data_IF_469598635211
#
_entry.id   IF_469598635211
#
_cell.length_a   1.000
_cell.length_b   1.000
_cell.length_c   1.000
_cell.angle_alpha   90.00
_cell.angle_beta   90.00
_cell.angle_gamma   90.00
#
_symmetry.space_group_name_H-M   'P 1'
#
loop_
_entity.id
_entity.type
_entity.pdbx_description
1 polymer ?
#
# COMPACT_ATOMS: atom_id res chain seq x y z
N UNK A 1 22.31 -5.61 16.89
CA UNK A 1 20.79 -5.42 17.03
C UNK A 1 20.15 -4.35 15.72
N UNK A 2 20.23 -3.21 17.06
CA UNK A 2 19.57 -1.91 16.96
C UNK A 2 19.56 -1.41 15.30
N UNK A 3 20.96 -1.44 15.17
CA UNK A 3 21.75 -0.75 14.05
C UNK A 3 21.28 -1.12 12.30
N UNK A 4 20.94 -2.73 12.55
CA UNK A 4 20.32 -3.63 11.43
C UNK A 4 18.95 -3.58 11.63
N UNK A 5 18.50 -3.43 12.16
CA UNK A 5 16.62 -2.70 12.08
C UNK A 5 16.82 -1.38 11.99
N UNK A 6 17.60 -0.83 12.20
CA UNK A 6 17.85 1.03 11.58
C UNK A 6 17.59 0.50 10.23
N UNK A 7 18.81 0.34 9.71
CA UNK A 7 18.99 0.37 8.01
C UNK A 7 17.83 -0.87 7.47
N UNK A 8 17.82 -1.49 7.97
CA UNK A 8 16.50 -2.18 7.72
C UNK A 8 14.97 -1.54 7.64
N UNK A 9 14.79 -0.74 8.37
CA UNK A 9 13.49 0.15 8.29
C UNK A 9 13.70 1.39 7.08
N UNK A 10 15.14 2.10 6.99
CA UNK A 10 15.54 2.72 6.01
C UNK A 10 15.15 2.12 4.43
N UNK A 11 15.72 0.92 5.03
CA UNK A 11 15.33 0.84 3.28
C UNK A 11 14.55 -0.02 2.84
N UNK A 12 13.43 -0.17 4.08
CA UNK A 12 12.29 -0.78 3.83
C UNK A 12 11.08 0.78 3.15
N UNK A 13 11.91 1.82 4.45
CA UNK A 13 10.94 2.94 3.72
C UNK A 13 11.23 3.08 2.24
N UNK A 14 12.78 3.21 2.09
CA UNK A 14 13.01 3.74 0.59
C UNK A 14 12.63 2.69 -0.51
N UNK A 15 12.34 1.45 -0.30
CA UNK A 15 11.75 0.57 -0.93
C UNK A 15 10.46 0.49 -0.97
N UNK A 16 9.33 1.06 0.08
CA UNK A 16 8.08 1.67 0.00
C UNK A 16 7.75 2.59 -0.68
N UNK A 17 8.77 3.73 -0.92
CA UNK A 17 8.93 4.87 -1.00
C UNK A 17 8.86 5.24 -3.02
N UNK A 18 9.32 4.05 -3.25
CA UNK A 18 10.13 3.99 -5.10
C UNK A 18 9.00 3.26 -5.58
N UNK A 19 8.93 1.63 -4.97
CA UNK A 19 7.79 0.30 -5.48
C UNK A 19 6.99 0.06 -4.48
N UNK A 20 6.37 0.18 -3.48
CA UNK A 20 5.59 0.07 -2.19
C UNK A 20 5.76 -1.49 -1.92
N UNK A 21 6.84 -1.94 -1.93
CA UNK A 21 7.23 -3.23 -1.45
C UNK A 21 8.11 -3.41 0.05
N UNK A 22 8.00 -1.94 1.03
CA UNK A 22 8.64 -2.10 2.51
C UNK A 22 8.35 -3.15 2.97
N UNK A 23 6.45 -3.93 3.26
CA UNK A 23 6.11 -4.79 4.00
C UNK A 23 6.75 -5.80 3.49
N UNK A 24 7.26 -6.31 2.68
CA UNK A 24 7.33 -7.59 1.80
C UNK A 24 8.38 -7.74 2.71
N UNK A 25 9.69 -6.74 3.12
CA UNK A 25 11.08 -6.97 3.88
C UNK A 25 10.75 -6.84 5.16
N UNK A 26 9.83 -5.95 6.11
CA UNK A 26 9.75 -6.26 7.93
C UNK A 26 8.64 -7.13 7.96
N UNK A 27 7.58 -8.33 7.14
CA UNK A 27 6.73 -8.86 7.63
C UNK A 27 7.47 -10.19 7.61
N UNK A 28 7.87 -10.83 7.24
CA UNK A 28 9.19 -11.49 7.38
C UNK A 28 10.21 -11.57 8.54
N UNK A 29 10.53 -10.36 8.78
CA UNK A 29 11.75 -9.99 9.76
C UNK A 29 10.93 -9.68 11.29
N UNK A 30 9.21 -9.55 11.34
CA UNK A 30 8.97 -9.48 12.53
C UNK A 30 8.11 -10.31 12.50
N UNK A 31 7.70 -11.42 11.91
CA UNK A 31 7.50 -13.08 12.42
C UNK A 31 8.81 -13.74 12.73
N UNK A 32 9.71 -13.32 12.53
CA UNK A 32 11.00 -13.80 12.64
C UNK A 32 11.15 -13.52 14.79
N UNK A 33 10.87 -12.54 14.62
CA UNK A 33 11.34 -11.79 16.12
C UNK A 33 10.12 -12.63 17.30
N UNK A 34 9.09 -13.45 16.73
CA UNK A 34 8.18 -14.15 17.17
C UNK A 34 7.00 -13.10 17.59
N UNK A 35 6.66 -12.29 16.41
CA UNK A 35 5.02 -11.59 16.64
C UNK A 35 4.48 -12.83 15.88
N UNK A 36 3.16 -12.95 16.07
CA UNK A 36 1.77 -12.92 15.08
C UNK A 36 2.07 -12.78 13.81
N UNK A 37 1.35 -13.21 12.41
CA UNK A 37 1.61 -12.51 11.20
C UNK A 37 0.75 -10.96 11.20
N UNK A 38 -0.46 -11.26 12.32
CA UNK A 38 -1.39 -9.96 12.33
C UNK A 38 -0.74 -8.68 12.97
N UNK A 39 -0.34 -9.00 14.05
CA UNK A 39 0.81 -8.29 14.80
C UNK A 39 1.93 -7.44 14.22
N UNK A 40 2.69 -8.47 13.27
CA UNK A 40 3.45 -7.55 12.45
C UNK A 40 3.23 -7.00 11.62
N UNK A 41 2.10 -7.14 10.52
CA UNK A 41 1.48 -6.28 9.78
C UNK A 41 1.33 -5.15 10.34
N UNK A 42 0.69 -5.20 11.40
CA UNK A 42 -0.14 -4.10 12.08
C UNK A 42 1.53 -3.00 12.43
N UNK A 43 2.03 -3.47 13.05
CA UNK A 43 3.44 -3.15 13.94
C UNK A 43 4.45 -2.52 12.34
N UNK A 44 4.38 -3.29 11.56
CA UNK A 44 5.11 -2.82 9.94
C UNK A 44 4.27 -1.54 9.18
N UNK A 45 3.27 -1.40 9.39
CA UNK A 45 2.53 -0.49 9.02
C UNK A 45 2.69 0.46 9.76
N UNK A 46 2.43 0.59 10.62
CA UNK A 46 2.97 1.59 11.79
C UNK A 46 4.17 2.33 11.54
N UNK A 47 5.23 1.22 11.43
CA UNK A 47 6.24 1.82 10.98
C UNK A 47 7.06 2.46 9.77
N UNK A 48 6.42 2.26 9.13
CA UNK A 48 6.63 2.30 7.76
C UNK A 48 5.56 3.58 7.66
N UNK A 49 4.49 4.31 8.14
CA UNK A 49 3.85 5.31 7.98
C UNK A 49 4.42 7.06 7.87
N UNK A 50 5.43 7.02 8.42
CA UNK A 50 6.20 8.27 8.88
C UNK A 50 7.11 8.55 7.33
N UNK A 51 7.73 7.46 6.26
CA UNK A 51 8.17 7.77 5.41
C UNK A 51 7.02 7.73 4.34
N UNK A 52 5.59 7.32 4.38
CA UNK A 52 4.55 7.31 2.99
C UNK A 52 4.12 9.03 3.22
N UNK A 53 4.28 9.29 4.64
CA UNK A 53 3.89 11.07 4.62
C UNK A 53 4.54 11.46 4.31
N UNK A 54 5.98 11.54 4.16
CA UNK A 54 7.17 12.27 3.40
C UNK A 54 7.41 11.74 2.04
N UNK A 55 6.88 10.96 1.49
CA UNK A 55 7.01 10.46 0.17
C UNK A 55 5.90 11.13 -0.50
N UNK A 56 4.67 11.13 -0.08
CA UNK A 56 3.05 11.95 -0.36
C UNK A 56 4.05 13.44 -0.33
N UNK A 57 4.34 13.60 0.65
CA UNK A 57 4.48 15.38 0.38
C UNK A 57 5.42 15.96 -0.03
N UNK A 58 6.52 15.22 -0.30
CA UNK A 58 7.38 15.31 -1.97
C UNK A 58 7.01 15.31 -2.94
N UNK A 59 5.99 14.04 -3.27
CA UNK A 59 5.66 14.35 -4.59
C UNK A 59 4.23 15.01 -4.73
N UNK A 60 3.82 15.97 -3.80
CA UNK A 60 2.43 16.48 -4.04
C UNK A 60 2.27 17.53 -4.71
N UNK A 61 3.19 18.27 -5.26
CA UNK A 61 2.99 18.51 -6.71
C UNK A 61 3.00 18.40 -7.69
N UNK A 62 3.04 16.98 -8.16
CA UNK A 62 2.85 16.32 -9.50
C UNK A 62 1.92 15.25 -9.40
N UNK A 63 0.96 15.46 -8.18
CA UNK A 63 -0.47 15.01 -7.78
C UNK A 63 -1.59 15.18 -9.06
N UNK A 64 -2.10 14.28 -9.62
CA UNK A 64 -3.51 14.27 -10.85
C UNK A 64 -4.71 13.61 -10.61
N UNK A 65 -5.62 13.56 -11.01
CA UNK A 65 -6.65 13.12 -11.09
C UNK A 65 -6.51 11.56 -12.17
N UNK A 66 -7.37 10.87 -12.29
CA UNK A 66 -7.50 9.86 -13.06
C UNK A 66 -8.56 9.77 -14.19
N UNK A 67 -7.97 10.44 -14.92
CA UNK A 67 -9.12 10.76 -16.68
C UNK A 67 -10.05 11.70 -15.64
N UNK A 68 -11.50 11.29 -16.28
CA UNK A 68 -12.14 12.26 -15.80
C UNK A 68 -12.58 12.30 -14.20
N UNK A 69 -11.61 11.21 -13.74
CA UNK A 69 -11.76 11.22 -12.06
C UNK A 69 -10.86 12.48 -10.77
N UNK A 70 -11.61 12.99 -10.78
CA UNK A 70 -11.04 14.01 -9.98
C UNK A 70 -10.00 13.43 -8.80
N UNK A 71 -8.89 14.20 -8.35
CA UNK A 71 -8.06 13.37 -7.36
C UNK A 71 -8.85 13.47 -5.93
N UNK A 72 -9.60 14.47 -5.41
CA UNK A 72 -10.41 14.11 -4.38
C UNK A 72 -11.56 13.17 -4.41
N UNK A 73 -11.74 12.65 -5.31
CA UNK A 73 -12.38 11.36 -5.87
C UNK A 73 -11.43 10.25 -5.12
N UNK A 74 -10.36 10.31 -5.57
CA UNK A 74 -9.38 9.06 -5.48
C UNK A 74 -8.84 9.16 -3.87
N UNK A 75 -8.86 10.54 -3.17
CA UNK A 75 -8.00 10.76 -2.22
C UNK A 75 -9.54 9.82 -1.20
N UNK A 76 -10.41 10.23 -1.52
CA UNK A 76 -11.81 10.11 -0.11
C UNK A 76 -11.85 8.20 -0.07
N UNK A 77 -11.87 8.02 -1.28
CA UNK A 77 -11.86 6.69 -2.06
C UNK A 77 -10.59 5.59 -1.33
N UNK A 78 -9.98 6.57 -1.15
CA UNK A 78 -8.17 5.69 -0.24
C UNK A 78 -8.62 6.16 1.26
N UNK A 79 -8.97 6.91 1.72
CA UNK A 79 -9.56 7.14 3.35
C UNK A 79 -10.49 5.62 3.54
N UNK A 80 -11.71 5.79 3.18
CA UNK A 80 -13.12 4.96 3.17
C UNK A 80 -12.67 3.35 3.24
N UNK A 81 -11.23 3.30 1.93
CA UNK A 81 -11.33 2.00 1.58
C UNK A 81 -10.24 1.61 2.47
N UNK A 82 -8.91 2.49 3.21
CA UNK A 82 -7.87 2.08 3.87
C UNK A 82 -8.22 2.16 5.31
N UNK A 83 -9.30 2.64 5.93
CA UNK A 83 -10.43 2.45 7.23
C UNK A 83 -10.79 0.80 7.06
N UNK A 84 -12.21 0.64 5.55
CA UNK A 84 -12.85 -0.59 5.95
C UNK A 84 -11.77 -1.63 5.69
N UNK A 85 -10.23 -1.72 5.05
CA UNK A 85 -9.35 -2.60 5.58
C UNK A 85 -8.58 -3.15 6.68
N UNK A 86 -8.29 -1.60 7.09
CA UNK A 86 -7.90 -1.51 8.43
C UNK A 86 -9.23 -2.21 9.39
N UNK A 87 -10.54 -1.93 9.08
CA UNK A 87 -11.31 -2.64 10.25
C UNK A 87 -11.76 -3.86 9.99
N UNK A 88 -11.29 -4.75 8.49
CA UNK A 88 -11.62 -6.06 8.62
C UNK A 88 -10.28 -6.71 9.03
N UNK A 89 -8.69 -6.10 8.90
CA UNK A 89 -7.87 -6.57 9.59
C UNK A 89 -7.76 -6.75 11.08
N UNK A 90 -8.63 -5.86 11.85
CA UNK A 90 -8.87 -5.81 13.10
C UNK A 90 -9.87 -7.41 13.73
N UNK A 91 -10.75 -7.29 12.85
CA UNK A 91 -11.70 -8.30 12.90
C UNK A 91 -11.15 -9.61 12.56
N UNK A 92 -9.96 -9.81 11.93
CA UNK A 92 -9.66 -10.90 11.51
C UNK A 92 -8.76 -11.81 12.30
N UNK A 93 -9.10 -12.67 12.55
CA UNK A 93 -8.35 -13.86 13.63
C UNK A 93 -7.12 -14.32 12.48
N UNK A 94 -5.98 -13.80 13.64
CA UNK A 94 -4.24 -14.34 13.35
C UNK A 94 -4.23 -15.64 12.25
N UNK A 95 -4.25 -16.76 12.94
CA UNK A 95 -4.95 -17.91 11.85
C UNK A 95 -5.21 -18.06 10.44
N UNK A 96 -6.70 -17.12 10.06
CA UNK A 96 -6.64 -16.72 8.75
C UNK A 96 -5.95 -16.01 8.32
N UNK A 97 -5.41 -14.92 8.79
CA UNK A 97 -4.46 -14.01 8.73
C UNK A 97 -3.24 -14.41 7.63
N UNK A 98 -2.42 -15.19 8.66
CA UNK A 98 -1.84 -16.03 8.05
C UNK A 98 -1.89 -16.80 7.15
N UNK A 99 -3.37 -17.89 6.98
CA UNK A 99 -3.15 -18.43 5.89
C UNK A 99 -3.38 -18.11 4.43
N UNK A 100 -4.08 -16.17 4.43
CA UNK A 100 -3.66 -15.56 3.74
C UNK A 100 -2.67 -14.88 2.99
N UNK A 101 -1.51 -14.40 4.27
CA UNK A 101 -0.32 -14.04 3.71
C UNK A 101 0.15 -14.84 2.16
N UNK A 102 0.09 -15.86 2.55
CA UNK A 102 0.90 -16.33 0.90
C UNK A 102 0.08 -15.84 -0.37
N UNK A 103 -1.12 -16.14 -0.03
CA UNK A 103 -1.82 -15.63 -1.18
C UNK A 103 -2.15 -13.97 -1.99
N UNK A 104 -1.95 -13.58 -0.83
CA UNK A 104 -1.92 -11.89 -0.50
C UNK A 104 -0.68 -11.44 -1.20
N UNK A 105 0.49 -12.27 -0.99
CA UNK A 105 1.53 -11.73 -1.48
C UNK A 105 2.02 -12.24 -3.01
N UNK A 106 1.45 -13.52 -3.32
CA UNK A 106 1.45 -13.79 -4.61
C UNK A 106 0.70 -13.32 -5.81
N UNK A 107 -0.70 -12.88 -5.27
CA UNK A 107 -1.54 -11.72 -6.00
C UNK A 107 -0.23 -10.63 -6.28
N UNK A 108 -0.16 -9.53 -5.31
CA UNK A 108 0.75 -8.60 -5.19
C UNK A 108 2.09 -8.60 -6.36
N UNK A 109 2.80 -9.78 -6.39
CA UNK A 109 3.96 -10.31 -7.01
C UNK A 109 3.48 -10.56 -8.43
N UNK A 110 2.54 -11.18 -8.75
CA UNK A 110 1.71 -11.50 -10.10
C UNK A 110 1.31 -10.37 -10.55
N UNK A 111 0.57 -9.72 -10.30
CA UNK A 111 -0.03 -8.24 -10.89
C UNK A 111 1.18 -7.27 -11.02
N UNK A 112 2.20 -7.42 -9.95
CA UNK A 112 4.01 -6.32 -10.58
C UNK A 112 4.59 -7.35 -11.75
N UNK A 113 4.37 -8.54 -11.61
CA UNK A 113 5.34 -9.00 -12.71
C UNK A 113 4.37 -8.99 -14.07
N UNK A 114 3.41 -9.34 -13.96
CA UNK A 114 2.65 -8.99 -15.38
C UNK A 114 2.96 -7.27 -15.69
N UNK A 115 3.26 -6.45 -14.67
CA UNK A 115 3.28 -5.20 -15.48
C UNK A 115 4.91 -4.94 -15.31
N UNK A 116 5.21 -5.28 -14.94
CA UNK A 116 6.75 -4.92 -15.25
C UNK A 116 7.25 -5.83 -16.61
N UNK A 117 6.93 -7.06 -16.68
CA UNK A 117 7.84 -8.01 -17.95
C UNK A 117 6.87 -7.49 -19.36
N UNK A 118 5.30 -6.98 -18.82
CA UNK A 118 4.58 -6.88 -20.19
C UNK A 118 5.25 -5.79 -20.71
N UNK A 119 5.75 -5.66 -22.13
CA UNK A 119 5.87 -4.46 -22.65
C UNK A 119 4.25 -4.34 -23.47
N UNK A 120 4.46 -2.87 -22.78
CA UNK A 120 2.64 -2.35 -23.53
C UNK A 120 2.89 -1.36 -25.10
N UNK A 121 2.25 -2.43 -26.01
CA UNK A 121 2.51 -1.27 -27.35
C UNK A 121 1.91 -0.02 -26.69
N UNK A 122 2.74 0.90 -27.41
CA UNK A 122 2.24 2.58 -26.86
C UNK A 122 0.65 2.92 -26.88
N UNK A 123 0.02 2.06 -28.06
CA UNK A 123 -1.37 2.77 -28.62
C UNK A 123 -2.56 1.78 -28.37
N UNK A 124 -2.30 0.72 -27.22
CA UNK A 124 -3.35 0.24 -26.92
C UNK A 124 -3.44 0.02 -25.41
N UNK A 125 -3.30 1.65 -24.85
CA UNK A 125 -3.97 1.53 -23.45
C UNK A 125 -4.84 1.32 -23.19
N UNK A 126 -5.79 0.54 -22.91
CA UNK A 126 -7.23 -0.05 -22.31
C UNK A 126 -7.29 1.30 -21.23
N UNK A 127 -8.21 2.47 -21.87
CA UNK A 127 -8.25 3.51 -20.91
C UNK A 127 -9.61 2.91 -19.77
N UNK A 128 -9.00 3.16 -18.53
CA UNK A 128 -10.23 2.63 -17.48
C UNK A 128 -10.88 3.61 -17.34
N UNK A 129 -12.45 3.74 -17.65
CA UNK A 129 -13.38 4.74 -17.46
C UNK A 129 -13.11 5.17 -15.93
N UNK A 130 -13.57 6.40 -15.75
CA UNK A 130 -13.92 6.84 -14.31
C UNK A 130 -14.26 6.16 -13.58
N UNK A 131 -15.22 5.40 -13.79
CA UNK A 131 -15.71 4.55 -13.16
C UNK A 131 -15.06 3.10 -12.32
N UNK A 132 -14.78 2.91 -13.40
CA UNK A 132 -13.86 1.67 -12.93
C UNK A 132 -12.64 1.98 -12.59
N UNK A 133 -11.79 2.86 -12.52
CA UNK A 133 -10.51 3.24 -12.13
C UNK A 133 -11.23 4.04 -10.64
N UNK A 134 -12.33 4.44 -10.31
CA UNK A 134 -12.53 4.83 -8.62
C UNK A 134 -12.88 3.06 -8.21
N UNK A 135 -13.45 2.07 -8.39
CA UNK A 135 -13.85 1.24 -8.02
C UNK A 135 -12.32 0.36 -7.93
N UNK A 136 -12.07 -0.05 -9.03
CA UNK A 136 -10.25 -0.05 -8.49
C UNK A 136 -9.83 0.16 -7.43
N UNK A 137 -9.85 1.68 -7.78
CA UNK A 137 -9.07 2.84 -6.42
C UNK A 137 -9.53 2.13 -4.94
N UNK A 138 -10.73 1.86 -5.25
CA UNK A 138 -11.17 1.87 -3.79
C UNK A 138 -10.79 -0.12 -3.07
N UNK A 139 -11.17 -0.94 -4.15
CA UNK A 139 -10.65 -2.16 -3.90
C UNK A 139 -9.12 -2.15 -3.70
N UNK A 140 -8.35 -1.50 -4.17
CA UNK A 140 -6.75 -1.77 -4.04
C UNK A 140 -6.61 -0.90 -2.36
N UNK A 141 -7.77 0.32 -2.43
CA UNK A 141 -7.28 0.93 -0.86
C UNK A 141 -8.08 0.04 0.43
N UNK A 142 -8.82 -0.96 -0.18
CA UNK A 142 -9.56 -1.79 0.98
C UNK A 142 -8.38 -2.63 1.08
N UNK A 143 -7.65 -3.08 0.42
CA UNK A 143 -6.91 -4.26 0.22
C UNK A 143 -5.42 -3.65 1.04
N UNK A 144 -5.27 -2.58 0.43
CA UNK A 144 -3.77 -1.83 1.25
C UNK A 144 -4.37 -1.54 2.94
N UNK A 145 -5.79 -1.47 3.31
CA UNK A 145 -5.65 -1.24 4.67
C UNK A 145 -5.59 -2.41 5.39
N UNK A 146 -5.75 -3.51 4.53
CA UNK A 146 -5.32 -4.86 4.99
C UNK A 146 -4.38 -5.58 5.03
N UNK A 147 -3.89 -5.32 3.79
CA UNK A 147 -2.45 -5.98 4.34
C UNK A 147 -0.99 -5.10 4.01
N UNK A 148 -1.32 -3.91 3.41
CA UNK A 148 -0.10 -2.44 2.62
C UNK A 148 0.68 -3.13 1.87
N UNK A 149 1.15 -4.85 1.99
CA UNK A 149 2.23 -5.23 1.38
C UNK A 149 1.67 -5.18 -0.32
N UNK A 150 2.75 -4.45 -1.46
CA UNK A 150 2.62 -4.81 -2.97
C UNK A 150 1.76 -3.51 -3.47
N UNK A 151 0.50 -3.00 -2.30
CA UNK A 151 -0.26 -1.86 -3.13
C UNK A 151 0.42 -1.05 -4.22
N UNK A 152 1.76 -0.26 -3.97
CA UNK A 152 1.93 0.68 -4.88
C UNK A 152 2.25 -0.11 -5.94
N UNK A 153 2.26 -1.40 -6.49
CA UNK A 153 2.48 -1.90 -7.43
C UNK A 153 1.11 -1.41 -8.14
N UNK A 154 0.12 -2.19 -7.01
CA UNK A 154 -1.68 -2.23 -8.00
C UNK A 154 -1.85 -0.89 -8.25
N UNK A 155 -1.65 0.31 -7.12
CA UNK A 155 -1.51 1.43 -7.36
C UNK A 155 -0.95 2.15 -8.93
N UNK A 156 -0.09 1.76 -9.51
CA UNK A 156 0.61 2.55 -10.15
C UNK A 156 0.22 1.17 -11.96
N UNK A 157 -0.04 0.14 -11.37
CA UNK A 157 -1.15 0.07 -12.53
C UNK A 157 -2.57 0.49 -12.76
N UNK A 158 -3.10 0.70 -11.92
CA UNK A 158 -4.48 0.95 -11.91
C UNK A 158 -4.33 3.16 -12.54
N UNK A 159 -3.27 3.07 -11.69
CA UNK A 159 -3.23 4.70 -12.35
C UNK A 159 -3.04 4.99 -13.71
N UNK A 160 -1.34 3.95 -14.27
CA UNK A 160 -1.70 4.13 -15.44
C UNK A 160 -2.53 3.27 -16.46
N UNK A 161 -3.04 2.47 -16.01
CA UNK A 161 -4.52 1.88 -17.03
C UNK A 161 -5.38 3.34 -16.71
N UNK A 162 -5.23 4.11 -16.12
CA UNK A 162 -6.14 5.00 -15.94
C UNK A 162 -5.80 6.34 -17.08
N UNK A 163 -5.00 6.30 -17.54
CA UNK A 163 -4.31 7.19 -18.37
C UNK A 163 -2.84 7.88 -17.89
N UNK A 164 -2.39 7.38 -16.60
CA UNK A 164 -1.69 8.62 -16.21
C UNK A 164 -0.33 8.25 -16.53
N UNK A 165 0.64 9.42 -16.97
CA UNK A 165 2.20 9.47 -16.94
C UNK A 165 2.70 8.57 -15.93
N UNK A 166 3.68 7.79 -16.35
CA UNK A 166 4.30 6.68 -14.79
C UNK A 166 4.56 7.50 -13.72
N UNK A 167 5.23 8.68 -14.11
CA UNK A 167 5.54 10.25 -13.10
C UNK A 167 4.72 10.70 -12.27
N UNK A 168 3.98 10.70 -12.89
CA UNK A 168 2.08 11.18 -12.35
C UNK A 168 1.16 10.26 -11.61
N UNK A 169 1.54 8.75 -12.06
CA UNK A 169 0.99 8.12 -11.56
C UNK A 169 1.82 7.35 -10.16
N UNK A 170 3.17 7.54 -10.18
CA UNK A 170 4.14 7.64 -8.84
C UNK A 170 3.70 8.35 -7.85
N UNK A 171 3.65 9.97 -8.37
CA UNK A 171 3.41 10.25 -7.33
C UNK A 171 2.06 10.81 -6.55
N UNK A 172 1.20 10.33 -7.34
CA UNK A 172 -0.25 10.98 -6.74
C UNK A 172 -0.57 9.30 -6.25
N UNK A 173 0.37 8.30 -6.43
CA UNK A 173 0.72 6.62 -5.63
C UNK A 173 0.91 6.95 -4.68
N UNK A 174 1.88 7.80 -4.08
CA UNK A 174 2.19 7.92 -2.71
C UNK A 174 1.48 8.47 -2.28
N UNK A 175 0.94 10.00 -2.75
CA UNK A 175 -0.11 10.37 -1.52
C UNK A 175 -1.69 9.48 -1.26
N UNK A 176 -2.15 8.67 -2.23
CA UNK A 176 -2.95 7.82 -2.13
C UNK A 176 -2.94 6.74 -1.23
N UNK A 177 -1.57 6.14 -1.18
CA UNK A 177 -0.96 5.35 0.00
C UNK A 177 -0.73 5.42 1.32
N UNK A 178 -0.27 6.96 0.92
CA UNK A 178 0.07 7.04 2.46
C UNK A 178 -1.40 7.61 3.50
N UNK A 179 -2.23 8.26 2.77
CA UNK A 179 -3.64 8.90 3.45
C UNK A 179 -4.30 7.68 3.49
N UNK A 180 -4.34 6.52 3.24
CA UNK A 180 -5.11 4.97 3.04
C UNK A 180 -4.45 4.48 4.19
N UNK A 181 -3.06 4.62 4.18
CA UNK A 181 -2.35 3.60 5.80
C UNK A 181 -2.54 4.92 6.51
N UNK A 182 -2.93 6.37 6.53
CA UNK A 182 -3.20 6.96 7.75
C UNK A 182 -4.32 6.32 8.44
N UNK A 183 -5.58 6.76 7.01
CA UNK A 183 -7.02 5.67 8.20
C UNK A 183 -6.59 4.31 8.75
N UNK A 184 -5.89 3.50 8.12
CA UNK A 184 -5.35 2.40 8.76
C UNK A 184 -5.06 2.33 10.08
N UNK A 185 -3.75 3.05 9.89
CA UNK A 185 -2.94 3.35 11.15
C UNK A 185 -3.88 3.80 12.48
N UNK A 186 -4.61 5.19 12.11
CA UNK A 186 -5.62 5.84 12.76
C UNK A 186 -6.58 4.63 13.91
N UNK A 187 -6.80 3.77 13.72
CA UNK A 187 -7.58 2.63 14.02
C UNK A 187 -6.70 1.09 14.71
N UNK A 188 -5.42 1.17 13.84
CA UNK A 188 -4.00 0.23 14.40
C UNK A 188 -3.61 1.29 15.89
N UNK A 189 -2.90 2.43 15.73
CA UNK A 189 -2.94 2.81 17.01
C UNK A 189 -3.97 2.90 18.10
N UNK A 190 -5.32 3.04 18.11
CA UNK A 190 -6.06 2.29 19.24
C UNK A 190 -6.22 1.23 19.03
N UNK A 191 -5.60 0.08 18.93
CA UNK A 191 -5.90 -1.38 18.78
C UNK A 191 -4.65 -2.12 20.07
N UNK A 192 -4.40 -2.90 21.32
CA UNK A 192 -4.06 -3.25 21.95
C UNK A 192 -2.76 -4.10 21.44
N UNK A 193 -2.67 -4.42 19.73
CA UNK A 193 -2.49 -5.14 18.95
C UNK A 193 -0.88 -4.22 18.72
N UNK A 194 -1.08 -3.11 18.56
CA UNK A 194 0.08 -2.43 18.33
C UNK A 194 1.38 -2.51 19.09
N UNK A 195 2.92 -3.42 18.73
CA UNK A 195 3.79 -3.79 19.79
C UNK A 195 4.56 -2.58 19.43
N UNK A 196 4.83 -1.55 20.08
CA UNK A 196 5.95 0.11 20.27
C UNK A 196 7.03 -0.10 19.94
N UNK A 197 7.63 -1.26 21.33
CA UNK A 197 9.07 -1.16 20.94
C UNK A 197 9.79 -2.12 19.35
N UNK A 198 8.86 -2.55 19.00
CA UNK A 198 9.66 -3.30 17.46
C UNK A 198 8.86 -2.06 16.43
N UNK A 199 7.44 -1.27 17.00
CA UNK A 199 7.34 -0.38 15.88
C UNK A 199 8.31 0.90 15.33
#
# INVERSE_FOLDING_TARGET
MLLLVFVAGLWAGLQNALAGGGSFVTLPALIVSGMSPLAANITSTVALFPGQVTSGLAGRKLVTGAGRLPFKALFILSIVGGALGGLLLLNTPSKVFARLVPWLVLFATAVFAWGSFRRRPAESAAHLGPWAAGVAQLLIAIYGGYFGGGIGFLMMAALTMAGLPTRNAGATKNVLAGVMNASAVALFVMSPQVHWQQA
#
